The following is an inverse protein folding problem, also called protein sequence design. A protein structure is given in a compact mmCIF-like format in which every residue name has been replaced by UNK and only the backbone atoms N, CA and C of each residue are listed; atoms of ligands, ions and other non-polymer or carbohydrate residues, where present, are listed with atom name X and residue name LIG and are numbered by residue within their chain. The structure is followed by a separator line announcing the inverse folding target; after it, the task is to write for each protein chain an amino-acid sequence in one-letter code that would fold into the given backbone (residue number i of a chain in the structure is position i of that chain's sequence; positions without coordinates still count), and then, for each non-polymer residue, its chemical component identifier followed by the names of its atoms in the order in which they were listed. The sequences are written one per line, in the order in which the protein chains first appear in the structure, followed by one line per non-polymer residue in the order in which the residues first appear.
data_IF_507294506599
#
_entry.id   IF_507294506599
#
_cell.length_a   1.000
_cell.length_b   1.000
_cell.length_c   1.000
_cell.angle_alpha   90.00
_cell.angle_beta   90.00
_cell.angle_gamma   90.00
#
_symmetry.space_group_name_H-M   'P 1'
#
loop_
_entity.id
_entity.type
_entity.pdbx_description
1 polymer ?
#
# COMPACT_ATOMS: atom_id res chain seq x y z
N UNK A 1 6.20 13.28 -3.68
CA UNK A 1 6.82 12.42 -3.01
C UNK A 1 8.20 12.92 -3.80
N UNK A 2 9.79 12.31 -3.28
CA UNK A 2 10.73 12.45 -3.37
C UNK A 2 11.78 11.37 -3.56
N UNK A 3 12.63 11.69 -4.03
CA UNK A 3 13.39 10.38 -4.28
C UNK A 3 15.10 11.08 -3.78
N UNK A 4 15.56 10.43 -3.28
CA UNK A 4 17.36 10.74 -2.92
C UNK A 4 18.03 9.90 -3.69
N UNK A 5 18.53 10.53 -4.73
CA UNK A 5 20.06 9.30 -5.12
C UNK A 5 21.81 9.78 -4.33
N UNK A 6 21.99 8.41 -4.07
CA UNK A 6 22.57 8.56 -3.06
C UNK A 6 24.42 9.27 -3.79
N UNK A 7 24.59 8.73 -4.87
CA UNK A 7 25.51 8.54 -5.67
C UNK A 7 25.50 10.46 -5.93
N UNK A 8 24.57 10.80 -6.74
CA UNK A 8 24.55 11.80 -7.57
C UNK A 8 24.52 13.53 -6.15
N UNK A 9 23.71 12.68 -5.08
CA UNK A 9 23.63 13.71 -4.04
C UNK A 9 22.77 14.49 -4.37
N UNK A 10 21.41 13.93 -5.21
CA UNK A 10 20.23 14.87 -6.00
C UNK A 10 19.37 14.50 -5.53
N UNK A 11 18.33 15.41 -5.30
CA UNK A 11 16.91 15.01 -5.05
C UNK A 11 15.71 15.13 -6.35
N UNK A 12 15.25 13.86 -6.24
CA UNK A 12 14.05 14.09 -7.40
C UNK A 12 12.51 14.06 -7.27
N UNK A 13 12.05 14.76 -7.47
CA UNK A 13 10.43 15.23 -7.57
C UNK A 13 9.77 13.96 -8.47
N UNK A 14 9.12 12.82 -7.85
CA UNK A 14 8.14 11.70 -8.38
C UNK A 14 6.91 12.64 -8.49
N UNK A 15 6.41 14.02 -8.47
CA UNK A 15 5.31 13.89 -8.45
C UNK A 15 4.13 13.45 -7.36
N UNK A 16 3.01 13.68 -7.57
CA UNK A 16 1.90 13.15 -6.69
C UNK A 16 1.47 12.06 -6.82
N UNK A 17 1.87 11.24 -5.47
CA UNK A 17 1.84 9.70 -5.09
C UNK A 17 1.55 9.48 -3.80
N UNK A 18 0.38 8.71 -3.79
CA UNK A 18 -0.15 8.48 -2.13
C UNK A 18 0.47 7.61 -1.32
N UNK A 19 0.75 6.96 -2.04
CA UNK A 19 1.65 5.36 -1.43
C UNK A 19 2.40 5.00 -2.46
N UNK A 20 3.71 3.88 -1.92
CA UNK A 20 4.18 3.03 -2.85
C UNK A 20 4.77 2.35 -1.82
N UNK A 21 5.07 0.75 -3.24
CA UNK A 21 5.89 -0.22 -2.71
C UNK A 21 7.04 -0.80 -3.63
N UNK A 22 7.88 -1.11 -3.50
CA UNK A 22 8.83 -1.76 -4.23
C UNK A 22 9.06 -3.02 -4.26
N UNK A 23 9.54 -3.47 -5.26
CA UNK A 23 9.10 -5.26 -5.70
C UNK A 23 10.83 -5.36 -4.91
N UNK A 24 10.64 -6.83 -4.45
CA UNK A 24 11.66 -7.63 -4.10
C UNK A 24 13.03 -7.32 -4.79
N UNK A 25 12.93 -7.55 -5.80
CA UNK A 25 13.90 -7.05 -6.97
C UNK A 25 14.24 -5.58 -7.28
N UNK A 26 13.74 -5.22 -6.51
CA UNK A 26 14.31 -3.46 -6.95
C UNK A 26 13.82 -3.22 -8.51
N UNK A 27 13.00 -3.52 -9.08
CA UNK A 27 13.09 -3.30 -10.74
C UNK A 27 12.00 -2.53 -10.71
N UNK A 28 10.69 -3.04 -10.28
CA UNK A 28 9.48 -2.30 -10.24
C UNK A 28 8.89 -1.69 -9.06
N UNK A 29 7.85 -0.69 -9.40
CA UNK A 29 7.54 0.08 -8.11
C UNK A 29 5.66 -0.07 -8.23
N UNK A 30 4.72 -0.41 -7.00
CA UNK A 30 3.72 -0.18 -7.45
C UNK A 30 3.86 1.39 -6.93
N UNK A 31 2.50 1.78 -7.03
CA UNK A 31 1.98 3.26 -6.73
C UNK A 31 0.55 3.71 -7.15
N UNK A 32 0.43 3.78 -5.69
CA UNK A 32 -1.16 4.48 -5.73
C UNK A 32 -1.17 5.82 -5.93
N UNK A 33 -1.87 6.39 -7.06
CA UNK A 33 -2.16 7.86 -6.48
C UNK A 33 -4.05 7.69 -6.74
N UNK A 34 -4.28 8.42 -6.09
CA UNK A 34 -5.70 9.08 -5.73
C UNK A 34 -6.72 7.37 -5.23
N UNK A 35 -7.36 7.75 -6.60
CA UNK A 35 -8.02 6.04 -5.85
C UNK A 35 -8.01 4.27 -7.01
N UNK A 36 -6.67 4.82 -7.81
CA UNK A 36 -6.13 3.95 -8.67
C UNK A 36 -4.16 3.53 -8.12
N UNK A 37 -4.08 2.26 -9.02
CA UNK A 37 -2.85 2.02 -8.73
C UNK A 37 -2.01 1.91 -10.42
N UNK A 38 -0.78 1.48 -10.08
CA UNK A 38 -0.20 1.62 -10.97
C UNK A 38 1.79 0.87 -10.91
N UNK A 39 1.76 -0.31 -11.82
CA UNK A 39 2.88 -0.51 -11.86
C UNK A 39 3.78 -0.11 -12.79
N UNK A 40 4.81 0.52 -11.97
CA UNK A 40 6.20 1.38 -12.80
C UNK A 40 7.48 0.53 -12.68
N UNK A 41 8.30 1.08 -13.74
CA UNK A 41 9.65 0.36 -13.59
C UNK A 41 10.03 1.74 -12.23
N UNK A 42 11.18 1.40 -11.33
CA UNK A 42 11.74 2.45 -10.66
C UNK A 42 12.10 2.96 -10.79
N UNK A 43 11.82 4.70 -10.48
CA UNK A 43 12.23 5.54 -11.22
C UNK A 43 12.95 6.21 -10.66
N UNK A 44 13.55 7.38 -11.94
CA UNK A 44 14.90 7.96 -11.59
C UNK A 44 14.76 9.48 -12.21
N UNK A 45 13.29 9.64 -12.60
CA UNK A 45 12.81 10.81 -12.93
C UNK A 45 11.16 10.95 -12.61
N UNK A 46 10.74 11.87 -12.84
CA UNK A 46 9.31 12.20 -12.53
C UNK A 46 8.46 11.49 -13.01
N UNK A 47 7.21 11.17 -12.33
CA UNK A 47 6.81 9.49 -12.89
C UNK A 47 5.65 10.31 -13.69
N UNK A 48 5.34 9.44 -14.84
CA UNK A 48 4.14 9.95 -15.75
C UNK A 48 3.12 8.82 -15.91
N UNK A 49 1.82 8.60 -14.87
CA UNK A 49 1.55 7.29 -14.56
C UNK A 49 0.47 6.92 -15.93
N UNK A 50 1.01 6.46 -16.76
CA UNK A 50 -0.34 6.79 -17.94
C UNK A 50 -1.07 5.25 -17.70
N UNK A 51 -0.70 4.05 -17.60
CA UNK A 51 -1.19 2.86 -17.70
C UNK A 51 -1.89 2.45 -16.23
N UNK A 52 -2.94 1.90 -15.54
CA UNK A 52 -3.60 2.15 -14.47
C UNK A 52 -3.43 0.63 -13.75
N UNK A 53 -3.68 0.07 -13.31
CA UNK A 53 -4.42 -1.62 -12.88
C UNK A 53 -5.56 -1.21 -13.37
N UNK A 54 -6.47 -2.33 -14.24
CA UNK A 54 -7.89 -2.63 -14.01
C UNK A 54 -7.78 -3.62 -13.45
N UNK A 55 -9.16 -3.18 -12.27
CA UNK A 55 -9.28 -3.70 -10.83
C UNK A 55 -10.56 -4.34 -11.66
N UNK A 56 -11.47 -3.94 -12.37
CA UNK A 56 -12.77 -4.00 -12.38
C UNK A 56 -13.38 -5.56 -12.51
N UNK A 57 -12.70 -6.43 -12.81
CA UNK A 57 -12.98 -8.01 -12.70
C UNK A 57 -12.29 -8.69 -11.46
N UNK A 58 -12.07 -7.53 -10.35
CA UNK A 58 -11.35 -8.18 -9.19
C UNK A 58 -12.85 -8.96 -8.44
N UNK A 59 -12.78 -10.19 -8.20
CA UNK A 59 -13.43 -10.86 -7.36
C UNK A 59 -12.69 -11.22 -5.82
N UNK A 60 -13.79 -11.09 -4.90
CA UNK A 60 -13.53 -11.60 -3.37
C UNK A 60 -14.04 -12.77 -3.56
N UNK A 61 -13.32 -13.75 -2.66
CA UNK A 61 -14.30 -15.17 -2.04
C UNK A 61 -14.57 -14.82 -0.68
N UNK A 62 -15.69 -15.03 -0.37
CA UNK A 62 -16.63 -14.40 0.59
C UNK A 62 -17.44 -16.18 1.46
N UNK A 63 -16.80 -16.17 2.79
CA UNK A 63 -17.75 -16.80 3.66
C UNK A 63 -17.89 -15.84 4.95
N UNK A 64 -18.85 -15.55 5.17
CA UNK A 64 -20.08 -15.30 6.10
C UNK A 64 -19.98 -15.59 7.34
N UNK A 65 -20.16 -17.22 7.47
CA UNK A 65 -20.04 -17.41 8.42
C UNK A 65 -18.72 -17.54 9.18
N UNK A 66 -17.66 -17.66 8.84
CA UNK A 66 -16.21 -17.79 9.04
C UNK A 66 -15.24 -16.44 9.22
N UNK A 67 -15.98 -15.28 8.90
CA UNK A 67 -16.08 -13.88 8.17
C UNK A 67 -16.17 -13.62 9.62
N UNK A 68 -17.06 -13.57 10.21
CA UNK A 68 -18.11 -13.17 11.66
C UNK A 68 -17.41 -13.79 12.56
N UNK A 69 -17.09 -15.47 12.65
CA UNK A 69 -16.23 -15.29 14.31
C UNK A 69 -14.93 -15.12 14.19
N UNK A 70 -14.44 -14.67 13.01
CA UNK A 70 -12.87 -13.55 12.78
C UNK A 70 -13.06 -12.56 13.08
N UNK A 71 -13.98 -11.78 12.91
CA UNK A 71 -14.06 -10.26 13.18
C UNK A 71 -14.42 -10.00 14.49
N UNK A 72 -15.60 -11.31 15.25
CA UNK A 72 -15.95 -10.82 16.21
C UNK A 72 -14.50 -11.49 16.89
N UNK A 73 -13.81 -12.87 17.02
CA UNK A 73 -12.93 -12.49 17.79
C UNK A 73 -11.52 -11.95 17.79
N UNK A 74 -11.05 -10.90 16.65
CA UNK A 74 -9.90 -9.79 16.37
C UNK A 74 -10.84 -8.78 17.23
N UNK A 75 -11.84 -8.46 17.09
CA UNK A 75 -12.48 -6.88 17.97
C UNK A 75 -12.19 -6.83 19.50
N UNK A 76 -12.53 -7.99 19.85
CA UNK A 76 -12.14 -8.61 21.35
C UNK A 76 -10.85 -8.76 21.70
N UNK A 77 -9.87 -9.15 20.97
CA UNK A 77 -8.84 -9.69 20.62
C UNK A 77 -8.45 -7.97 20.90
N UNK A 78 -8.30 -7.24 20.58
CA UNK A 78 -7.95 -5.92 20.28
C UNK A 78 -8.42 -5.08 21.88
N UNK A 79 -9.31 -4.60 22.03
CA UNK A 79 -10.37 -4.77 23.54
C UNK A 79 -9.45 -4.87 24.51
N UNK A 80 -8.56 -6.31 24.21
CA UNK A 80 -8.06 -7.03 26.12
C UNK A 80 -6.98 -6.36 25.27
N UNK A 81 -6.31 -6.29 24.72
CA UNK A 81 -4.58 -6.38 24.79
C UNK A 81 -4.11 -5.10 24.62
N UNK A 82 -5.35 -4.07 23.69
CA UNK A 82 -4.97 -2.78 23.56
C UNK A 82 -5.62 -1.66 24.55
N UNK A 83 -6.20 -2.08 25.28
CA UNK A 83 -6.53 -0.75 26.27
C UNK A 83 -5.79 -0.57 26.69
N UNK A 84 -5.91 0.88 27.19
CA UNK A 84 -5.07 1.30 27.80
C UNK A 84 -4.74 1.07 29.13
N UNK A 85 -5.35 0.50 29.83
CA UNK A 85 -5.69 0.31 31.85
C UNK A 85 -5.38 -1.31 31.70
N UNK A 86 -3.63 -1.50 31.99
CA UNK A 86 -3.85 -3.04 32.00
C UNK A 86 -4.03 -3.98 32.99
N UNK A 87 -4.85 -3.41 34.20
CA UNK A 87 -5.47 -3.69 35.25
C UNK A 87 -7.10 -3.81 35.12
N UNK A 88 -7.68 -3.94 34.12
CA UNK A 88 -9.34 -3.44 33.94
C UNK A 88 -8.95 -4.96 32.70
#
# INVERSE_FOLDING_TARGET
MKMYDLKEQKEIDLGNINDYEISHDQKKMLVSQEKSYAIVDLPKAPLKIKDKLDLSNMEAKVDLKQEWNQIFNECWRQMKYFFYAPNM
#
